data_IF_269521786686
#
_entry.id   IF_269521786686
#
_cell.length_a   1.000
_cell.length_b   1.000
_cell.length_c   1.000
_cell.angle_alpha   90.00
_cell.angle_beta   90.00
_cell.angle_gamma   90.00
#
_symmetry.space_group_name_H-M   'P 1'
#
loop_
_entity.id
_entity.type
_entity.pdbx_description
1 polymer ?
#
# COMPACT_ATOMS: atom_id res chain seq x y z
N UNK A 1 -0.28 -22.65 -6.93
CA UNK A 1 0.20 -21.65 -6.50
C UNK A 1 -0.73 -21.75 -4.73
N UNK A 2 -0.46 -22.18 -3.33
CA UNK A 2 -1.21 -21.99 -2.21
C UNK A 2 -1.09 -21.04 -2.34
N UNK A 3 -2.67 -20.56 -2.28
CA UNK A 3 -3.23 -18.66 -2.11
C UNK A 3 -3.33 -18.36 -0.61
N UNK A 4 -4.11 -16.83 -0.86
CA UNK A 4 -3.96 -15.87 -0.13
C UNK A 4 -4.00 -16.04 1.46
N UNK A 5 -4.00 -17.72 1.81
CA UNK A 5 -4.31 -17.81 3.61
C UNK A 5 -2.71 -18.28 3.79
N UNK A 6 -1.67 -18.01 3.41
CA UNK A 6 -0.46 -18.00 3.22
C UNK A 6 -0.25 -16.42 4.09
N UNK A 7 -0.68 -15.12 3.59
CA UNK A 7 -0.68 -13.83 3.75
C UNK A 7 -1.13 -13.48 5.10
N UNK A 8 -1.89 -13.87 6.06
CA UNK A 8 -2.67 -13.46 7.03
C UNK A 8 -1.88 -14.02 8.46
N UNK A 9 -1.61 -13.23 9.27
CA UNK A 9 -1.11 -13.12 10.48
C UNK A 9 0.00 -12.45 11.10
N UNK A 10 0.18 -11.75 11.58
CA UNK A 10 1.27 -11.47 12.75
C UNK A 10 0.94 -10.55 13.87
N UNK A 11 1.24 -11.40 14.84
CA UNK A 11 0.76 -10.74 16.37
C UNK A 11 2.11 -9.68 16.72
N UNK A 12 2.36 -8.44 17.76
CA UNK A 12 3.30 -7.77 17.49
C UNK A 12 4.27 -8.28 18.33
N UNK A 13 4.58 -9.35 18.52
CA UNK A 13 5.71 -10.00 19.81
C UNK A 13 6.11 -11.40 18.39
N UNK A 14 6.68 -11.64 17.21
CA UNK A 14 6.99 -12.84 17.00
C UNK A 14 8.08 -13.64 17.88
N UNK A 15 7.94 -14.68 17.56
CA UNK A 15 8.62 -15.68 18.40
C UNK A 15 9.60 -16.35 17.28
N UNK A 16 10.88 -16.75 17.77
CA UNK A 16 12.03 -17.31 17.10
C UNK A 16 11.63 -18.38 15.90
N UNK A 17 10.67 -19.27 16.50
CA UNK A 17 9.58 -19.94 15.20
C UNK A 17 8.90 -19.95 14.51
N UNK A 18 8.25 -18.33 14.37
CA UNK A 18 7.39 -17.25 13.40
C UNK A 18 8.48 -16.89 12.71
N UNK A 19 9.96 -16.28 12.98
CA UNK A 19 10.50 -15.22 12.59
C UNK A 19 11.52 -16.82 11.11
N UNK A 20 12.18 -17.83 12.02
CA UNK A 20 12.25 -18.37 11.29
C UNK A 20 11.35 -19.33 9.90
N UNK A 21 9.88 -19.55 10.29
CA UNK A 21 9.26 -19.54 9.33
C UNK A 21 8.71 -19.18 7.87
N UNK A 22 9.01 -17.13 8.46
CA UNK A 22 8.99 -16.07 7.38
C UNK A 22 10.03 -16.23 6.14
N UNK A 23 11.36 -16.49 7.19
CA UNK A 23 12.63 -16.53 6.76
C UNK A 23 12.47 -17.61 5.53
N UNK A 24 12.38 -19.11 6.08
CA UNK A 24 11.85 -20.19 4.74
C UNK A 24 10.80 -19.90 4.32
N UNK A 25 9.92 -19.04 4.03
CA UNK A 25 9.26 -18.76 3.16
C UNK A 25 9.06 -17.92 2.00
N UNK A 26 10.13 -16.75 2.73
CA UNK A 26 10.94 -15.47 1.77
C UNK A 26 11.63 -16.33 0.87
N UNK A 27 12.31 -17.21 1.03
CA UNK A 27 13.20 -18.03 0.45
C UNK A 27 13.08 -18.41 -0.83
N UNK A 28 11.90 -19.22 -0.55
CA UNK A 28 11.04 -20.03 -1.89
C UNK A 28 10.98 -19.50 -2.74
N UNK A 29 10.96 -17.54 -3.11
CA UNK A 29 10.28 -16.73 -3.63
C UNK A 29 11.06 -16.36 -4.93
N UNK A 30 12.35 -15.90 -4.23
CA UNK A 30 13.53 -15.52 -5.08
C UNK A 30 14.75 -14.87 -4.62
N UNK A 31 16.02 -15.48 -4.71
CA UNK A 31 17.27 -15.36 -4.58
C UNK A 31 17.75 -14.02 -5.57
N UNK A 32 17.15 -13.02 -5.68
CA UNK A 32 17.43 -12.27 -6.51
C UNK A 32 18.40 -10.79 -5.50
N UNK A 33 19.49 -10.38 -6.00
CA UNK A 33 19.87 -9.29 -5.33
C UNK A 33 19.18 -8.03 -4.96
N UNK A 34 19.33 -7.56 -4.30
CA UNK A 34 18.25 -6.50 -3.90
C UNK A 34 18.22 -5.32 -4.83
N UNK A 35 19.27 -4.57 -5.66
CA UNK A 35 18.84 -3.87 -6.55
C UNK A 35 18.47 -4.65 -7.76
N UNK A 36 18.52 -5.89 -7.63
CA UNK A 36 17.62 -6.19 -9.22
C UNK A 36 16.27 -6.34 -9.05
N UNK A 37 16.17 -6.97 -7.89
CA UNK A 37 14.22 -6.73 -6.92
C UNK A 37 13.68 -5.47 -6.83
N UNK A 38 14.51 -3.98 -6.73
CA UNK A 38 14.30 -2.76 -6.99
C UNK A 38 13.80 -2.80 -8.48
N UNK A 39 14.95 -2.58 -8.98
CA UNK A 39 14.56 -2.32 -10.47
C UNK A 39 13.27 -3.02 -10.98
N UNK A 40 12.95 -4.04 -10.75
CA UNK A 40 11.85 -4.97 -11.02
C UNK A 40 10.73 -4.42 -10.80
N UNK A 41 10.64 -4.67 -9.49
CA UNK A 41 9.27 -3.43 -8.75
C UNK A 41 8.98 -2.27 -9.25
N UNK A 42 10.07 -1.75 -9.42
CA UNK A 42 9.55 -0.43 -10.00
C UNK A 42 8.83 -0.14 -11.25
N UNK A 43 10.00 -0.85 -12.26
CA UNK A 43 9.59 -1.39 -13.35
C UNK A 43 8.20 -2.17 -13.97
N UNK A 44 7.50 -2.70 -12.59
CA UNK A 44 6.64 -3.42 -12.57
C UNK A 44 5.48 -2.76 -12.72
N UNK A 45 5.61 -1.95 -11.19
CA UNK A 45 4.52 -0.79 -11.00
C UNK A 45 4.24 0.25 -12.13
N UNK A 46 5.61 0.96 -12.31
CA UNK A 46 5.31 1.97 -13.53
C UNK A 46 4.52 1.69 -14.55
N UNK A 47 5.17 -0.12 -15.42
CA UNK A 47 4.84 -0.74 -16.50
C UNK A 47 3.26 -0.81 -16.40
N UNK A 48 2.49 -0.46 -15.24
CA UNK A 48 1.53 -1.48 -14.43
C UNK A 48 0.20 -1.35 -15.23
N UNK A 49 -0.63 -0.37 -16.34
CA UNK A 49 -1.33 -0.11 -16.92
C UNK A 49 -1.26 -1.12 -18.33
N UNK A 50 0.19 -1.23 -18.79
CA UNK A 50 0.52 -2.57 -19.77
C UNK A 50 0.11 -4.02 -19.29
N UNK A 51 1.11 -3.99 -18.18
CA UNK A 51 1.09 -5.41 -17.71
C UNK A 51 0.22 -6.23 -17.14
N UNK A 52 -0.48 -4.79 -15.99
CA UNK A 52 -1.82 -5.83 -15.30
C UNK A 52 -2.88 -5.86 -15.88
N UNK A 53 -2.51 -4.53 -16.63
CA UNK A 53 -4.56 -4.10 -17.11
C UNK A 53 -5.08 -5.73 -18.17
N UNK A 54 -4.08 -6.11 -18.24
CA UNK A 54 -4.32 -7.59 -19.11
C UNK A 54 -4.55 -9.03 -18.12
N UNK A 55 -4.78 -8.21 -16.87
CA UNK A 55 -4.55 -9.93 -15.86
C UNK A 55 -6.51 -9.68 -15.59
N UNK A 56 -6.41 -10.87 -14.99
CA UNK A 56 -8.07 -10.96 -14.35
C UNK A 56 -8.19 -10.18 -13.11
N UNK A 57 -9.08 -10.04 -12.54
CA UNK A 57 -8.97 -9.21 -10.92
C UNK A 57 -8.84 -9.53 -9.81
N UNK A 58 -9.63 -10.89 -10.08
CA UNK A 58 -9.20 -11.94 -9.35
C UNK A 58 -7.30 -12.36 -9.22
N UNK A 59 -6.33 -12.50 -10.21
CA UNK A 59 -5.25 -12.84 -10.60
C UNK A 59 -4.40 -11.71 -10.11
N UNK A 60 -5.09 -10.35 -10.51
CA UNK A 60 -4.17 -8.78 -10.06
C UNK A 60 -4.06 -8.71 -8.56
N UNK A 61 -5.29 -9.68 -7.63
CA UNK A 61 -5.49 -9.51 -6.36
C UNK A 61 -4.44 -10.16 -5.52
N UNK A 62 -4.67 -11.39 -6.09
CA UNK A 62 -3.08 -12.44 -5.58
C UNK A 62 -2.00 -11.49 -5.93
N UNK A 63 -1.84 -11.20 -7.12
CA UNK A 63 -0.13 -10.09 -7.13
C UNK A 63 0.13 -9.42 -6.17
N UNK A 64 -0.81 -8.50 -6.39
CA UNK A 64 -1.33 -7.37 -5.29
C UNK A 64 -0.49 -7.85 -3.73
N UNK A 65 -1.42 -8.77 -2.96
CA UNK A 65 -1.14 -9.48 -2.24
C UNK A 65 0.36 -9.95 -1.64
N UNK A 66 0.69 -10.66 -3.15
CA UNK A 66 2.20 -11.03 -3.27
C UNK A 66 3.58 -10.15 -3.32
N UNK A 67 3.12 -8.80 -4.03
CA UNK A 67 4.15 -8.03 -4.13
C UNK A 67 4.13 -7.42 -2.89
N UNK A 68 3.13 -6.52 -2.51
CA UNK A 68 3.32 -5.78 -0.97
C UNK A 68 2.65 -6.72 0.21
N UNK A 69 2.62 -8.01 0.01
CA UNK A 69 2.63 -8.95 1.15
C UNK A 69 3.66 -8.96 2.09
N UNK A 70 3.89 -9.69 2.99
CA UNK A 70 4.81 -9.99 4.26
C UNK A 70 5.54 -11.52 3.43
N UNK A 71 4.46 -12.08 3.07
CA UNK A 71 4.79 -13.49 2.59
C UNK A 71 5.81 -13.46 1.43
N UNK A 72 5.60 -12.32 0.65
CA UNK A 72 6.85 -11.92 -0.30
C UNK A 72 8.15 -11.53 0.21
N UNK A 73 7.80 -10.45 1.14
CA UNK A 73 8.99 -9.40 1.77
C UNK A 73 9.55 -8.82 0.95
N UNK A 74 9.35 -8.68 -0.02
CA UNK A 74 10.17 -8.36 -1.29
C UNK A 74 9.47 -6.31 -1.51
N UNK A 75 9.32 -6.18 -0.82
CA UNK A 75 9.00 -4.43 -0.49
C UNK A 75 9.48 -4.27 0.92
N UNK A 76 9.34 -4.87 1.57
CA UNK A 76 10.04 -4.94 3.50
C UNK A 76 11.75 -4.92 2.71
N UNK A 77 11.90 -5.85 2.34
CA UNK A 77 13.44 -5.88 1.74
C UNK A 77 14.06 -5.36 0.53
N UNK A 78 13.16 -4.16 0.18
CA UNK A 78 13.65 -2.60 -0.86
C UNK A 78 14.02 -1.51 0.18
N UNK A 79 13.06 -1.73 1.27
CA UNK A 79 12.87 -0.92 2.23
C UNK A 79 14.11 -0.74 3.15
N UNK A 80 14.55 -1.64 3.60
CA UNK A 80 15.19 -2.01 4.28
C UNK A 80 17.08 -1.92 3.67
N UNK A 81 16.90 -2.75 2.75
CA UNK A 81 18.55 -2.95 2.49
C UNK A 81 18.96 -1.99 0.97
N UNK A 82 17.58 -1.50 0.27
CA UNK A 82 18.20 -0.75 -0.84
C UNK A 82 18.22 0.51 -0.53
N UNK A 83 19.24 1.50 -1.49
CA UNK A 83 19.81 3.02 -1.22
C UNK A 83 18.78 3.85 -1.28
N UNK A 84 18.53 5.03 -0.41
CA UNK A 84 17.65 6.06 0.01
C UNK A 84 16.66 6.59 -1.80
N UNK A 85 17.69 6.13 -3.20
CA UNK A 85 17.10 6.63 -4.70
C UNK A 85 16.11 5.84 -4.56
N UNK A 86 16.48 4.36 -4.24
CA UNK A 86 15.58 3.37 -4.78
C UNK A 86 13.95 3.24 -4.18
N UNK A 87 14.26 3.61 -2.87
CA UNK A 87 12.95 3.78 -2.19
C UNK A 87 12.54 5.02 -2.82
N UNK A 88 12.74 6.56 -3.20
CA UNK A 88 12.12 6.87 -4.09
C UNK A 88 11.65 6.50 -5.17
N UNK A 89 12.38 6.20 -6.23
CA UNK A 89 11.92 5.34 -7.44
C UNK A 89 10.77 4.62 -6.84
N UNK A 90 10.69 3.83 -5.97
CA UNK A 90 9.68 2.80 -5.89
C UNK A 90 8.21 3.07 -5.00
N UNK A 91 8.34 4.62 -4.59
CA UNK A 91 6.94 5.42 -4.22
C UNK A 91 6.77 5.97 -5.32
N UNK A 92 7.03 6.53 -6.20
CA UNK A 92 6.90 7.27 -7.32
C UNK A 92 6.42 6.35 -8.36
N UNK A 93 6.75 5.03 -8.11
CA UNK A 93 6.03 3.91 -8.78
C UNK A 93 4.79 3.16 -8.54
N UNK A 94 4.68 3.35 -6.93
CA UNK A 94 3.28 3.09 -6.85
C UNK A 94 2.24 4.06 -6.60
N UNK A 95 2.54 5.29 -6.97
CA UNK A 95 1.57 6.04 -7.29
C UNK A 95 1.81 6.14 -8.61
N UNK A 96 1.96 6.19 -9.38
CA UNK A 96 2.12 5.61 -11.32
C UNK A 96 1.03 4.35 -11.05
N UNK A 97 1.59 3.34 -10.05
CA UNK A 97 0.29 1.94 -10.19
C UNK A 97 -0.60 2.37 -9.86
N UNK A 98 -1.13 3.08 -8.93
CA UNK A 98 -2.59 3.90 -8.16
C UNK A 98 -3.26 4.52 -9.15
N UNK A 99 -2.70 5.18 -10.09
CA UNK A 99 -2.99 6.30 -10.90
C UNK A 99 -3.65 5.22 -12.23
N UNK A 100 -2.69 4.69 -12.63
CA UNK A 100 -2.89 4.41 -14.55
C UNK A 100 -3.86 3.34 -14.33
N UNK A 101 -3.96 2.31 -13.04
CA UNK A 101 -3.74 0.73 -13.17
C UNK A 101 -4.83 1.01 -11.83
N UNK A 102 -4.96 0.84 -10.78
CA UNK A 102 -5.53 0.60 -9.68
C UNK A 102 -7.05 1.44 -9.71
N UNK A 103 -6.78 3.03 -9.86
CA UNK A 103 -8.00 3.95 -9.93
C UNK A 103 -8.65 3.07 -10.99
N UNK A 104 -8.22 3.15 -12.15
CA UNK A 104 -9.66 2.32 -13.65
C UNK A 104 -9.86 0.77 -13.09
N UNK A 105 -9.09 0.21 -11.95
CA UNK A 105 -9.73 -1.44 -12.24
C UNK A 105 -10.65 -1.45 -11.01
N UNK A 106 -10.50 -0.79 -9.70
CA UNK A 106 -11.46 -0.98 -8.78
C UNK A 106 -12.56 -0.13 -8.83
N UNK A 107 -13.55 -0.90 -7.91
CA UNK A 107 -14.76 -0.01 -7.75
C UNK A 107 -15.43 -0.53 -9.45
N UNK A 108 -15.86 -1.98 -10.12
CA UNK A 108 -16.13 -2.23 -11.28
C UNK A 108 -15.67 -1.27 -12.24
N UNK A 109 -14.49 -1.11 -12.55
CA UNK A 109 -13.53 -0.43 -13.25
C UNK A 109 -13.63 1.27 -13.57
N UNK A 110 -14.10 1.74 -12.06
CA UNK A 110 -14.30 3.32 -11.68
C UNK A 110 -16.16 3.10 -11.95
N UNK A 111 -16.46 2.34 -12.21
CA UNK A 111 -18.23 2.50 -12.40
C UNK A 111 -18.92 3.25 -10.61
N UNK A 112 -18.35 3.15 -9.93
CA UNK A 112 -19.06 3.56 -8.44
C UNK A 112 -17.76 4.34 -7.42
N UNK A 113 -18.75 5.09 -6.92
CA UNK A 113 -17.71 5.70 -5.47
C UNK A 113 -18.75 5.63 -4.64
N UNK A 114 -19.52 4.85 -4.27
CA UNK A 114 -20.45 4.43 -3.42
C UNK A 114 -20.16 3.50 -2.79
N UNK A 115 -19.36 2.36 -2.84
CA UNK A 115 -19.09 1.39 -2.78
C UNK A 115 -18.27 1.37 -1.46
N UNK A 116 -18.81 0.90 0.09
CA UNK A 116 -17.82 0.68 1.12
C UNK A 116 -17.69 -0.83 1.29
N UNK A 117 -18.18 -2.06 0.31
CA UNK A 117 -18.28 -2.95 0.94
C UNK A 117 -17.13 -3.81 0.55
N UNK A 118 -15.74 -3.17 -0.35
CA UNK A 118 -14.58 -4.14 -0.61
C UNK A 118 -15.35 -5.29 -0.96
N UNK A 119 -16.23 -5.96 -2.09
CA UNK A 119 -16.53 -6.70 -2.03
C UNK A 119 -16.01 -7.76 -3.17
N UNK A 120 -15.55 -7.28 -4.13
CA UNK A 120 -14.47 -7.45 -5.13
C UNK A 120 -13.21 -7.92 -4.46
N UNK A 121 -12.58 -9.00 -4.55
CA UNK A 121 -11.37 -9.12 -4.32
C UNK A 121 -10.26 -8.00 -4.41
N UNK A 122 -9.66 -7.79 -5.55
CA UNK A 122 -9.02 -6.48 -5.96
C UNK A 122 -9.34 -5.14 -5.18
N UNK A 123 -10.49 -5.31 -4.67
CA UNK A 123 -10.85 -3.58 -3.89
C UNK A 123 -10.51 -3.96 -2.26
N UNK A 124 -10.45 -5.41 -2.09
CA UNK A 124 -9.97 -5.76 -0.71
C UNK A 124 -8.32 -5.41 -0.75
N UNK A 125 -7.64 -6.05 -1.98
CA UNK A 125 -6.43 -6.64 -2.23
C UNK A 125 -5.81 -4.60 -2.02
N UNK A 126 -6.49 -3.91 -3.11
CA UNK A 126 -5.88 -2.18 -3.15
C UNK A 126 -5.92 -1.78 -1.74
N UNK A 127 -7.15 -2.37 -1.18
CA UNK A 127 -7.36 -1.40 0.25
C UNK A 127 -6.42 -1.89 1.36
N UNK A 128 -5.53 -3.13 1.19
CA UNK A 128 -5.00 -3.52 2.09
C UNK A 128 -3.31 -3.33 1.88
N UNK A 129 -3.47 -2.62 1.07
CA UNK A 129 -1.80 -2.66 0.65
C UNK A 129 -0.58 -1.82 1.79
N UNK A 130 -1.10 -0.86 2.57
CA UNK A 130 -0.71 -0.04 3.91
C UNK A 130 -0.86 -0.67 5.18
N UNK A 131 -1.40 -1.89 5.07
CA UNK A 131 -1.96 -2.88 6.21
C UNK A 131 -0.80 -4.71 6.16
N UNK A 132 -0.54 -4.84 4.90
CA UNK A 132 0.09 -5.97 4.33
C UNK A 132 1.79 -6.19 5.18
N UNK A 133 2.03 -5.61 5.88
CA UNK A 133 2.83 -5.40 6.57
C UNK A 133 4.22 -5.43 5.66
N UNK A 134 4.50 -4.51 4.82
CA UNK A 134 5.79 -4.44 3.82
C UNK A 134 6.37 -3.71 4.22
N UNK A 135 6.18 -2.93 5.21
CA UNK A 135 6.84 -1.72 6.05
C UNK A 135 6.57 -0.30 4.57
N UNK A 136 5.96 -0.62 4.73
CA UNK A 136 4.91 0.67 3.34
C UNK A 136 4.60 2.32 4.33
N UNK A 137 4.44 1.63 5.35
CA UNK A 137 3.84 2.74 6.38
C UNK A 137 4.69 2.68 7.51
N UNK A 138 5.99 2.07 7.65
CA UNK A 138 6.84 1.76 9.02
C UNK A 138 8.25 2.70 8.83
N UNK A 139 7.96 3.29 10.01
CA UNK A 139 9.75 4.05 10.26
C UNK A 139 10.57 3.05 11.28
N UNK A 140 11.33 2.61 10.49
CA UNK A 140 12.25 2.00 11.65
C UNK A 140 13.01 3.04 12.71
N UNK A 141 12.66 2.78 13.95
CA UNK A 141 12.90 3.56 15.26
C UNK A 141 14.55 4.03 15.06
N UNK A 142 15.21 2.81 14.70
CA UNK A 142 17.00 2.53 14.93
C UNK A 142 17.73 3.08 13.64
N UNK A 143 17.30 3.42 12.35
CA UNK A 143 18.34 3.57 11.37
C UNK A 143 18.38 5.46 11.42
N UNK A 144 19.24 5.62 11.38
CA UNK A 144 20.03 7.29 11.39
C UNK A 144 19.44 8.14 10.04
N UNK A 145 18.97 7.35 9.67
CA UNK A 145 17.78 7.63 8.18
C UNK A 145 16.45 7.29 8.47
N UNK A 146 15.51 7.53 8.95
CA UNK A 146 14.11 7.61 9.23
C UNK A 146 13.26 8.45 8.68
N UNK A 147 13.38 9.83 8.34
CA UNK A 147 12.46 10.73 8.70
C UNK A 147 12.39 11.10 6.79
N UNK A 148 12.85 10.21 5.60
CA UNK A 148 12.74 10.35 4.06
C UNK A 148 11.51 9.10 3.99
N UNK A 149 11.89 8.57 4.25
CA UNK A 149 10.74 6.94 4.54
C UNK A 149 9.01 7.45 4.50
N UNK A 150 8.56 8.06 5.94
CA UNK A 150 7.52 8.87 6.06
C UNK A 150 7.31 9.35 5.07
N UNK A 151 8.29 10.45 4.86
CA UNK A 151 7.54 11.53 4.20
C UNK A 151 7.09 11.42 2.51
N UNK A 152 7.70 9.99 2.05
CA UNK A 152 7.86 9.27 0.92
C UNK A 152 5.98 8.83 0.59
N UNK A 153 5.85 8.41 1.96
CA UNK A 153 4.71 7.38 2.19
C UNK A 153 3.58 8.43 2.12
N UNK A 154 3.64 9.75 3.15
CA UNK A 154 2.86 10.62 3.13
C UNK A 154 2.41 11.47 1.93
N UNK A 155 3.46 11.78 1.40
CA UNK A 155 3.41 12.52 0.23
C UNK A 155 2.76 11.58 -1.29
N UNK A 156 3.03 10.18 -1.45
CA UNK A 156 2.54 8.69 -1.77
C UNK A 156 0.87 9.14 -1.79
N UNK A 157 0.36 9.07 -0.28
CA UNK A 157 -0.58 8.96 0.07
C UNK A 157 -1.77 10.46 -0.56
N UNK A 158 -1.14 12.01 -0.16
CA UNK A 158 -1.80 12.82 -0.68
C UNK A 158 -1.77 12.68 -2.33
N UNK A 159 -0.94 12.20 -2.58
CA UNK A 159 -0.94 11.90 -4.62
C UNK A 159 -1.90 11.05 -5.02
N UNK A 160 -2.40 10.16 -4.29
CA UNK A 160 -3.81 9.49 -4.33
C UNK A 160 -4.92 9.97 -4.33
N UNK A 161 -5.21 10.85 -2.75
CA UNK A 161 -6.45 11.23 -2.68
C UNK A 161 -6.59 12.41 -3.42
N UNK A 162 -5.37 12.88 -4.33
CA UNK A 162 -5.39 14.38 -5.30
C UNK A 162 -5.94 13.58 -6.57
N UNK A 163 -5.46 12.50 -6.94
CA UNK A 163 -5.44 11.95 -8.07
C UNK A 163 -6.46 10.71 -8.69
N UNK A 164 -6.42 9.94 -7.49
CA UNK A 164 -7.60 8.70 -7.63
C UNK A 164 -9.35 9.58 -7.36
N UNK A 165 -9.75 8.47 -7.96
CA UNK A 165 -11.87 8.60 -7.91
C UNK A 165 -12.64 7.67 -7.13
N UNK A 166 -11.35 5.91 -7.64
CA UNK A 166 -12.75 5.05 -7.02
C UNK A 166 -12.16 4.73 -5.71
N UNK A 167 -13.36 4.76 -5.00
CA UNK A 167 -13.62 4.44 -3.41
C UNK A 167 -12.22 3.83 -2.71
N UNK A 168 -12.14 2.67 -3.55
CA UNK A 168 -10.87 1.41 -2.76
C UNK A 168 -9.47 2.33 -2.89
N UNK A 169 -9.26 3.32 -3.90
CA UNK A 169 -7.47 4.01 -3.54
C UNK A 169 -7.69 4.90 -2.38
N UNK A 170 -9.07 5.68 -2.90
CA UNK A 170 -9.02 7.15 -1.78
C UNK A 170 -9.33 6.26 -0.07
N UNK A 171 -10.04 5.31 -0.04
CA UNK A 171 -10.04 4.14 1.59
C UNK A 171 -8.51 3.71 1.52
N UNK A 172 -8.10 3.21 0.59
CA UNK A 172 -6.45 2.69 0.94
C UNK A 172 -5.52 4.02 1.60
N UNK A 173 -5.77 5.17 0.88
CA UNK A 173 -4.68 6.24 0.90
C UNK A 173 -5.23 6.77 2.92
N UNK A 174 -6.26 6.72 2.79
CA UNK A 174 -6.94 7.38 4.23
C UNK A 174 -6.63 5.99 5.18
N UNK A 175 -6.47 5.20 4.73
CA UNK A 175 -5.83 3.70 5.73
C UNK A 175 -4.38 4.03 6.26
N UNK A 176 -3.49 4.51 5.10
CA UNK A 176 -2.61 4.82 4.92
C UNK A 176 -2.31 5.68 6.12
N UNK A 177 -3.03 6.92 6.04
CA UNK A 177 -2.37 8.12 6.96
C UNK A 177 -3.06 7.86 8.26
N UNK A 178 -4.29 6.34 8.60
CA UNK A 178 -4.29 6.22 9.82
C UNK A 178 -3.23 5.98 10.54
N UNK A 179 -2.38 4.61 9.91
CA UNK A 179 -1.43 4.00 10.81
C UNK A 179 -0.13 5.01 10.59
N UNK A 180 -0.17 6.18 10.30
CA UNK A 180 0.96 7.21 9.98
C UNK A 180 0.63 8.13 11.36
N UNK A 181 -0.79 8.68 11.74
CA UNK A 181 -1.23 9.55 12.47
C UNK A 181 -0.09 9.44 13.74
N UNK A 182 -0.11 8.45 14.60
CA UNK A 182 0.73 8.66 15.49
C UNK A 182 1.91 9.19 15.49
N UNK A 183 2.64 8.80 14.40
CA UNK A 183 3.83 9.53 14.26
C UNK A 183 4.21 10.39 13.28
N UNK A 184 2.90 10.79 12.39
CA UNK A 184 2.99 12.05 11.94
C UNK A 184 1.95 13.15 11.82
N UNK A 185 1.15 13.09 13.22
CA UNK A 185 -0.14 14.16 13.35
C UNK A 185 -0.23 14.93 12.62
N UNK A 186 0.43 15.79 12.57
CA UNK A 186 0.47 17.32 11.67
C UNK A 186 0.19 17.08 10.46
N UNK A 187 1.25 16.20 10.13
CA UNK A 187 0.95 15.89 8.62
C UNK A 187 -0.14 15.40 8.31
N UNK A 188 -0.55 14.32 8.52
CA UNK A 188 -1.44 13.46 8.35
C UNK A 188 -3.26 14.36 8.21
N UNK A 189 -3.11 15.27 9.55
CA UNK A 189 -4.25 15.97 9.79
C UNK A 189 -4.06 17.27 8.43
N UNK A 190 -3.01 17.97 7.87
CA UNK A 190 -2.90 18.94 6.77
C UNK A 190 -3.57 17.91 5.87
N UNK A 191 -3.81 17.32 5.55
CA UNK A 191 -3.46 15.98 4.33
C UNK A 191 -5.04 15.72 4.10
N UNK A 192 -5.37 15.21 4.90
CA UNK A 192 -7.12 15.05 5.24
C UNK A 192 -7.58 16.09 4.86
N UNK A 193 -7.58 17.10 5.82
CA UNK A 193 -8.16 17.96 6.11
C UNK A 193 -8.34 19.10 4.44
N UNK A 194 -7.18 18.86 3.90
CA UNK A 194 -7.02 19.60 2.44
C UNK A 194 -8.45 18.62 1.57
N UNK A 195 -7.77 17.41 1.45
CA UNK A 195 -8.72 16.63 1.07
C UNK A 195 -10.16 16.78 0.59
N UNK A 196 -10.64 16.83 2.73
CA UNK A 196 -11.99 17.36 2.49
C UNK A 196 -12.54 18.20 2.69
N UNK A 197 -11.35 19.62 2.01
CA UNK A 197 -11.57 21.04 1.69
C UNK A 197 -12.16 21.23 0.32
N UNK A 198 -11.21 20.36 -0.26
CA UNK A 198 -11.18 20.28 -1.67
C UNK A 198 -12.46 19.65 -2.91
N UNK A 199 -12.65 18.60 -2.14
CA UNK A 199 -13.46 17.72 -2.47
C UNK A 199 -15.11 17.24 -1.88
N UNK A 200 -15.94 18.29 -2.43
CA UNK A 200 -17.41 18.69 -1.94
C UNK A 200 -18.55 17.00 -2.50
N UNK A 201 -18.03 16.24 -3.39
CA UNK A 201 -18.80 15.37 -3.71
C UNK A 201 -18.70 13.74 -3.52
N UNK A 202 -17.87 13.92 -1.81
CA UNK A 202 -17.94 12.63 -1.15
C UNK A 202 -18.97 11.92 -1.15
N UNK A 203 -19.05 10.57 -1.07
CA UNK A 203 -20.05 9.71 -0.01
C UNK A 203 -19.87 9.89 1.27
N UNK A 204 -20.96 10.13 1.89
CA UNK A 204 -21.05 10.28 3.50
C UNK A 204 -20.37 9.07 4.14
N UNK A 205 -20.05 7.96 4.18
CA UNK A 205 -19.13 6.93 4.35
C UNK A 205 -17.21 7.18 4.24
N UNK A 206 -16.83 7.46 3.21
CA UNK A 206 -15.75 8.07 2.80
C UNK A 206 -15.41 9.13 3.39
N UNK A 207 -16.28 10.13 3.97
CA UNK A 207 -16.36 10.94 4.87
C UNK A 207 -16.47 11.02 6.22
N UNK A 208 -16.90 9.98 6.60
CA UNK A 208 -16.89 9.33 8.02
C UNK A 208 -15.55 8.99 8.28
N UNK A 209 -15.07 8.02 7.06
CA UNK A 209 -13.72 7.27 7.30
C UNK A 209 -12.52 8.08 7.29
N UNK A 210 -12.54 9.25 6.74
CA UNK A 210 -11.58 10.20 6.78
C UNK A 210 -11.33 10.72 8.06
N UNK A 211 -12.44 10.62 8.50
CA UNK A 211 -12.70 11.51 10.01
C UNK A 211 -11.92 9.98 11.22
N UNK A 212 -12.22 9.02 10.91
CA UNK A 212 -11.75 7.91 11.81
C UNK A 212 -9.71 8.07 11.11
N UNK A 213 -9.33 7.54 9.75
CA UNK A 213 -7.90 7.99 9.96
C UNK A 213 -7.67 9.21 10.67
N UNK A 214 -7.90 10.23 10.56
CA UNK A 214 -7.53 11.35 10.92
C UNK A 214 -7.28 11.61 12.80
N UNK A 215 -8.21 10.20 13.41
CA UNK A 215 -7.92 10.16 14.82
C UNK A 215 -7.02 9.05 15.07
N UNK A 216 -6.26 8.28 13.80
CA UNK A 216 -5.48 6.98 13.76
C UNK A 216 -6.40 5.53 14.23
N UNK A 217 -7.63 6.10 13.79
CA UNK A 217 -8.30 4.97 14.02
C UNK A 217 -9.37 4.08 13.02
N UNK A 218 -8.54 3.62 11.89
CA UNK A 218 -8.74 2.43 11.08
C UNK A 218 -8.66 1.33 11.47
N UNK A 219 -9.43 0.47 10.72
CA UNK A 219 -9.31 -1.37 11.07
C UNK A 219 -9.17 -1.72 9.63
#
# INVERSE_FOLDING_TARGET
MKGHSDFCGYSTSLTVSEVEAIQERQSRFSDLATPVLAEYLVRLLRESDRRMSVIKPAELAEAIWFIFGVGSGFVCRVLHEAAASEHVRLYEAIRCCYEDTLDRLCNRRGASREDMSNTDRLDVAVYMIWDMDSGLGFVPRNASGPVECSELALDTLDFVLSHCRSGSCLKSALHGLGHLEHYQRQRVHAIIDGFLAVRSDLPTWLTSYAGYARSGSVQ
#
